data_IF_279663957456
#
_entry.id   IF_279663957456
#
_cell.length_a   1.000
_cell.length_b   1.000
_cell.length_c   1.000
_cell.angle_alpha   90.00
_cell.angle_beta   90.00
_cell.angle_gamma   90.00
#
_symmetry.space_group_name_H-M   'P 1'
#
loop_
_entity.id
_entity.type
_entity.pdbx_description
1 polymer ?
#
# COMPACT_ATOMS: atom_id res chain seq x y z
N UNK A 1 -2.45 2.08 4.63
CA UNK A 1 -2.86 3.70 5.23
C UNK A 1 -1.63 4.33 4.89
N UNK A 2 -0.59 3.59 3.85
CA UNK A 2 0.57 4.08 3.53
C UNK A 2 0.61 5.22 3.26
N UNK A 3 0.08 5.85 2.56
CA UNK A 3 -0.17 7.41 1.15
C UNK A 3 -1.10 8.54 2.65
N UNK A 4 -1.92 7.84 3.51
CA UNK A 4 -2.41 8.53 3.66
C UNK A 4 -1.82 9.91 5.13
N UNK A 5 -1.99 11.32 5.73
CA UNK A 5 -1.08 12.25 6.34
C UNK A 5 -0.92 11.09 7.57
N UNK A 6 -2.49 11.06 7.98
CA UNK A 6 -2.77 10.20 9.67
C UNK A 6 -2.50 9.04 8.78
N UNK A 7 -1.77 7.99 9.64
CA UNK A 7 -1.53 6.91 9.88
C UNK A 7 -1.85 6.03 10.75
N UNK A 8 -2.15 4.85 10.94
CA UNK A 8 -2.01 4.23 12.19
C UNK A 8 -0.13 3.92 13.26
N UNK A 9 -0.19 4.30 13.89
CA UNK A 9 1.23 4.26 14.61
C UNK A 9 1.36 2.31 14.46
N UNK A 10 0.25 1.53 15.04
CA UNK A 10 0.23 0.17 15.71
C UNK A 10 -1.01 -0.02 14.79
N UNK A 11 -1.17 -1.57 14.74
CA UNK A 11 -2.52 -2.21 14.31
C UNK A 11 -1.99 -3.73 15.00
N UNK A 12 -3.49 -3.67 15.38
CA UNK A 12 -3.53 -5.71 15.80
C UNK A 12 -4.64 -5.95 14.73
N UNK A 13 -3.86 -7.46 14.39
CA UNK A 13 -4.80 -8.62 13.51
C UNK A 13 -5.00 -9.69 14.88
N UNK A 14 -6.68 -10.21 14.85
CA UNK A 14 -6.81 -10.85 15.66
C UNK A 14 -7.50 -12.34 14.68
N UNK A 15 -7.20 -13.31 14.72
CA UNK A 15 -7.98 -14.24 14.33
C UNK A 15 -9.44 -14.72 14.82
N UNK A 16 -10.46 -14.98 14.03
CA UNK A 16 -11.58 -15.36 15.14
C UNK A 16 -11.92 -16.95 14.69
N UNK A 17 -11.75 -16.98 13.36
CA UNK A 17 -12.07 -18.21 12.32
C UNK A 17 -10.28 -18.44 11.42
N UNK A 18 -10.05 -19.81 11.59
CA UNK A 18 -8.96 -20.01 11.49
C UNK A 18 -9.16 -20.64 9.68
N UNK A 19 -8.38 -20.14 9.04
CA UNK A 19 -8.58 -20.55 7.35
C UNK A 19 -8.42 -21.86 7.13
N UNK A 20 -9.16 -22.39 6.45
CA UNK A 20 -9.31 -24.04 5.75
C UNK A 20 -8.22 -24.23 5.43
N UNK A 21 -6.93 -23.32 4.23
CA UNK A 21 -6.04 -23.47 3.97
C UNK A 21 -5.35 -22.29 3.77
N UNK A 22 -3.99 -21.17 3.67
CA UNK A 22 -3.83 -20.48 3.57
C UNK A 22 -3.80 -19.64 4.24
N UNK A 23 -3.98 -18.56 3.69
CA UNK A 23 -4.50 -16.99 4.43
C UNK A 23 -3.88 -16.02 5.81
N UNK A 24 -2.48 -16.96 5.66
CA UNK A 24 -1.68 -16.10 6.78
C UNK A 24 -1.41 -14.50 5.95
N UNK A 25 -1.12 -13.77 6.90
CA UNK A 25 -0.83 -12.41 7.17
C UNK A 25 0.82 -12.31 6.91
N UNK A 26 1.47 -12.46 5.94
CA UNK A 26 2.47 -12.50 6.25
C UNK A 26 3.34 -11.06 6.29
N UNK A 27 4.09 -10.98 7.25
CA UNK A 27 4.77 -9.80 8.16
C UNK A 27 6.32 -9.81 6.95
N UNK A 28 6.73 -8.42 7.00
CA UNK A 28 8.56 -7.78 6.90
C UNK A 28 8.99 -6.77 7.34
N UNK A 29 10.01 -6.77 7.68
CA UNK A 29 10.77 -5.88 8.39
C UNK A 29 11.40 -4.69 7.05
N UNK A 30 10.54 -3.56 7.47
CA UNK A 30 10.51 -2.55 6.51
C UNK A 30 12.02 -2.24 6.78
N UNK A 31 12.90 -2.11 7.36
CA UNK A 31 14.06 -1.48 7.51
C UNK A 31 15.11 -2.41 6.62
N UNK A 32 14.84 -3.45 6.69
CA UNK A 32 15.81 -4.49 5.93
C UNK A 32 15.70 -4.53 4.61
N UNK A 33 13.84 -4.18 4.16
CA UNK A 33 14.17 -3.90 2.97
C UNK A 33 14.95 -2.85 2.48
N UNK A 34 14.66 -1.91 3.14
CA UNK A 34 15.40 -0.49 2.43
C UNK A 34 16.80 -0.80 2.70
N UNK A 35 17.14 -1.51 3.58
CA UNK A 35 18.66 -1.73 3.27
C UNK A 35 19.13 -2.59 2.30
N UNK A 36 18.77 -3.43 2.07
CA UNK A 36 19.00 -4.72 0.88
C UNK A 36 18.69 -3.72 -0.39
N UNK A 37 17.67 -2.65 -0.30
CA UNK A 37 17.42 -1.93 -1.42
C UNK A 37 18.58 -0.95 -1.71
N UNK A 38 18.80 -0.47 -0.93
CA UNK A 38 19.85 0.81 -0.85
C UNK A 38 21.45 -0.17 -1.60
N UNK A 39 21.61 -1.14 -0.74
CA UNK A 39 22.87 -2.28 -1.51
C UNK A 39 23.14 -2.35 -2.77
N UNK A 40 22.00 -3.16 -3.32
CA UNK A 40 21.42 -3.61 -4.44
C UNK A 40 21.33 -2.32 -5.79
N UNK A 41 20.32 -1.47 -5.00
CA UNK A 41 20.35 -0.58 -6.38
C UNK A 41 20.21 1.23 -5.72
N UNK A 42 21.47 1.50 -5.20
CA UNK A 42 21.51 2.95 -4.77
C UNK A 42 21.66 3.91 -4.85
N UNK A 43 21.50 3.90 -6.39
CA UNK A 43 21.17 5.21 -7.18
C UNK A 43 19.38 5.33 -7.55
N UNK A 44 19.08 4.28 -7.73
CA UNK A 44 17.16 3.97 -7.29
C UNK A 44 16.86 4.48 -5.96
N UNK A 45 17.49 4.20 -4.86
CA UNK A 45 17.24 4.22 -3.34
C UNK A 45 17.26 5.94 -3.67
N UNK A 46 18.97 6.76 -4.22
CA UNK A 46 18.45 7.88 -3.12
C UNK A 46 17.90 8.79 -4.96
N UNK A 47 17.20 8.22 -5.82
CA UNK A 47 16.59 8.82 -6.37
C UNK A 47 15.17 8.73 -5.90
N UNK A 48 14.54 7.79 -5.55
CA UNK A 48 13.26 8.02 -4.09
C UNK A 48 13.52 8.42 -3.13
N UNK A 49 14.57 9.19 -2.85
CA UNK A 49 14.70 9.60 -1.01
C UNK A 49 14.65 10.99 -1.64
N UNK A 50 15.22 11.58 -2.78
CA UNK A 50 15.09 12.79 -2.97
C UNK A 50 13.90 13.28 -3.96
N UNK A 51 13.36 12.47 -4.69
CA UNK A 51 11.95 13.05 -5.89
C UNK A 51 10.21 11.92 -5.06
N UNK A 52 11.04 10.82 -4.53
CA UNK A 52 9.75 10.27 -4.11
C UNK A 52 8.73 10.07 -4.93
N UNK A 53 7.35 9.59 -4.91
CA UNK A 53 6.34 8.53 -5.74
C UNK A 53 5.61 9.16 -6.30
N UNK A 54 4.73 9.02 -7.27
CA UNK A 54 3.23 9.76 -7.50
C UNK A 54 2.55 8.69 -7.79
N UNK A 55 0.86 8.54 -6.91
CA UNK A 55 0.43 7.56 -7.10
C UNK A 55 -0.55 7.84 -7.93
N UNK A 56 -0.95 7.28 -9.22
CA UNK A 56 -2.34 7.20 -9.89
C UNK A 56 -3.14 6.28 -9.80
N UNK A 57 -4.52 6.37 -9.18
CA UNK A 57 -5.58 5.49 -9.62
C UNK A 57 -6.80 5.85 -10.24
N UNK A 58 -7.75 5.31 -11.23
CA UNK A 58 -8.80 5.75 -11.87
C UNK A 58 -9.60 4.85 -11.02
N UNK A 59 -10.96 5.57 -9.91
CA UNK A 59 -11.74 5.13 -9.17
C UNK A 59 -13.25 4.70 -10.00
N UNK A 60 -14.00 4.15 -9.83
CA UNK A 60 -15.40 4.34 -10.98
C UNK A 60 -16.39 4.89 -9.53
N UNK A 61 -17.36 4.87 -10.29
CA UNK A 61 -18.36 5.78 -9.10
C UNK A 61 -18.89 5.19 -8.07
N UNK A 62 -18.72 3.65 -8.20
CA UNK A 62 -19.90 2.82 -7.21
C UNK A 62 -18.18 1.67 -6.80
N UNK A 63 -18.54 0.84 -5.58
CA UNK A 63 -17.38 -0.29 -5.80
C UNK A 63 -17.56 -1.56 -6.57
N UNK A 64 -16.80 -2.09 -7.27
CA UNK A 64 -16.19 -3.15 -7.69
C UNK A 64 -16.06 -4.76 -6.89
N UNK A 65 -16.75 -5.39 -6.74
CA UNK A 65 -16.39 -6.75 -5.78
C UNK A 65 -15.72 -7.25 -6.77
N UNK A 66 -15.47 -7.54 -7.82
CA UNK A 66 -14.32 -7.96 -8.85
C UNK A 66 -12.91 -7.59 -8.82
N UNK A 67 -12.78 -6.74 -8.79
CA UNK A 67 -11.21 -5.78 -9.03
C UNK A 67 -10.66 -5.66 -7.41
N UNK A 68 -9.39 -6.18 -7.40
CA UNK A 68 -8.25 -5.98 -5.89
C UNK A 68 -8.36 -4.41 -6.02
N UNK A 69 -8.83 -3.45 -6.06
CA UNK A 69 -8.84 -1.95 -6.35
C UNK A 69 -10.18 -1.82 -6.38
N UNK A 70 -11.05 -2.27 -6.37
CA UNK A 70 -12.63 -1.94 -6.73
C UNK A 70 -13.26 -0.82 -5.74
N UNK A 71 -12.79 -0.56 -4.55
CA UNK A 71 -13.39 0.69 -3.92
C UNK A 71 -13.84 1.76 -5.07
N UNK A 72 -15.09 2.46 -5.21
CA UNK A 72 -15.52 3.83 -5.95
C UNK A 72 -15.10 5.21 -5.20
N UNK A 73 -15.07 5.84 -5.91
CA UNK A 73 -14.47 7.25 -5.22
C UNK A 73 -15.94 7.81 -3.99
N UNK A 74 -17.01 6.91 -4.28
CA UNK A 74 -18.55 7.51 -3.31
C UNK A 74 -17.77 6.80 -1.82
N UNK A 75 -17.42 5.50 -2.12
CA UNK A 75 -17.01 4.89 -0.74
C UNK A 75 -15.59 5.28 -0.27
N UNK A 76 -14.90 5.61 -1.15
CA UNK A 76 -13.16 5.90 -0.82
C UNK A 76 -13.37 7.73 -0.01
N UNK A 77 -14.48 8.20 -0.59
CA UNK A 77 -14.66 9.74 -0.36
C UNK A 77 -15.94 10.01 0.85
N UNK A 78 -16.57 8.91 0.95
CA UNK A 78 -17.72 9.05 2.04
C UNK A 78 -18.66 10.02 1.85
N UNK A 79 -19.13 9.92 0.19
CA UNK A 79 -20.06 10.95 0.01
C UNK A 79 -20.49 10.93 -1.86
N UNK A 80 -21.33 11.66 -2.19
CA UNK A 80 -22.20 11.47 -3.35
C UNK A 80 -21.64 12.53 -4.28
N UNK A 81 -21.57 13.79 -3.34
CA UNK A 81 -20.89 14.92 -4.02
C UNK A 81 -19.12 15.19 -4.66
N UNK A 82 -19.60 15.58 -5.76
CA UNK A 82 -18.26 15.65 -6.43
C UNK A 82 -17.20 16.76 -5.32
N UNK A 83 -17.89 18.33 -5.21
CA UNK A 83 -17.27 19.24 -4.91
C UNK A 83 -16.60 18.88 -3.12
N UNK A 84 -17.71 17.80 -2.36
CA UNK A 84 -17.03 17.42 -0.94
C UNK A 84 -16.39 16.43 -1.20
N UNK A 85 -16.13 15.37 -2.23
CA UNK A 85 -15.49 15.01 -2.71
C UNK A 85 -13.40 15.24 -2.70
N UNK A 86 -13.87 16.30 -3.76
CA UNK A 86 -12.60 16.99 -4.19
C UNK A 86 -11.96 17.83 -2.83
N UNK A 87 -12.93 18.37 -1.94
CA UNK A 87 -12.14 19.19 -0.72
C UNK A 87 -12.21 17.95 0.41
N UNK A 88 -12.66 16.33 0.22
CA UNK A 88 -11.75 15.49 0.83
C UNK A 88 -10.29 14.84 0.89
N UNK A 89 -10.67 15.02 -0.74
CA UNK A 89 -9.13 14.83 -1.51
C UNK A 89 -7.99 15.43 -1.27
N UNK A 90 -8.26 17.03 -0.95
CA UNK A 90 -7.64 17.65 -1.41
C UNK A 90 -6.87 17.85 0.14
N UNK A 91 -7.77 17.37 1.08
CA UNK A 91 -6.91 17.14 2.84
C UNK A 91 -6.42 15.97 2.94
N UNK A 92 -6.14 14.96 1.94
CA UNK A 92 -5.30 14.24 2.27
C UNK A 92 -4.26 14.13 1.48
N UNK A 93 -4.04 15.52 0.84
CA UNK A 93 -2.86 15.33 -0.59
C UNK A 93 -3.13 15.18 -1.92
N UNK A 94 -4.91 14.69 -2.53
CA UNK A 94 -4.79 14.07 -3.38
C UNK A 94 -5.78 15.46 -4.44
N UNK A 95 -5.47 15.03 -5.34
CA UNK A 95 -5.87 15.97 -6.52
C UNK A 95 -6.86 14.96 -7.09
N UNK A 96 -8.21 15.33 -7.72
CA UNK A 96 -9.06 14.94 -8.55
C UNK A 96 -8.92 15.02 -9.83
N UNK A 97 -9.33 14.41 -10.76
CA UNK A 97 -9.54 14.98 -12.56
C UNK A 97 -10.54 13.96 -12.35
N UNK A 98 -11.94 14.61 -12.64
CA UNK A 98 -12.93 14.01 -13.10
C UNK A 98 -13.19 13.19 -14.77
N UNK A 99 -13.69 12.57 -14.80
CA UNK A 99 -14.23 11.64 -16.25
C UNK A 99 -14.76 11.36 -16.38
N UNK A 100 -15.54 10.90 -17.66
CA UNK A 100 -16.99 10.15 -17.74
C UNK A 100 -17.26 9.48 -16.80
N UNK A 101 -16.93 8.45 -16.73
CA UNK A 101 -17.18 7.48 -16.31
C UNK A 101 -16.28 6.68 -14.35
N UNK A 102 -15.85 8.39 -14.02
CA UNK A 102 -15.43 8.06 -12.78
C UNK A 102 -14.63 9.47 -12.36
N UNK A 103 -13.34 8.84 -11.90
CA UNK A 103 -12.08 10.08 -11.24
C UNK A 103 -10.93 9.59 -11.14
N UNK A 104 -10.07 10.40 -11.58
CA UNK A 104 -8.72 9.95 -11.84
C UNK A 104 -8.15 10.65 -10.51
N UNK A 105 -7.88 9.65 -9.57
CA UNK A 105 -7.02 10.40 -7.87
C UNK A 105 -5.30 10.35 -8.52
N UNK A 106 -5.04 11.66 -8.09
CA UNK A 106 -3.50 11.23 -8.19
C UNK A 106 -3.10 12.35 -6.75
N UNK A 107 -1.85 11.71 -5.85
CA UNK A 107 -1.26 11.92 -4.84
C UNK A 107 0.34 12.01 -5.17
N UNK A 108 1.08 13.23 -5.01
CA UNK A 108 1.83 12.78 -4.69
C UNK A 108 3.01 14.39 -5.24
N UNK A 109 4.01 14.46 -5.13
CA UNK A 109 5.14 13.69 -5.32
C UNK A 109 5.19 13.45 -3.41
N UNK A 110 5.08 12.24 -2.79
CA UNK A 110 4.90 11.91 -1.84
C UNK A 110 6.63 10.86 -0.98
N UNK A 111 6.93 11.30 -0.11
CA UNK A 111 8.06 10.91 0.36
C UNK A 111 7.83 8.54 0.46
N UNK A 112 9.01 8.15 -0.16
CA UNK A 112 8.90 6.71 -0.66
C UNK A 112 9.77 5.86 0.28
N UNK A 113 10.57 6.55 1.22
CA UNK A 113 11.57 6.74 2.27
C UNK A 113 11.22 7.58 3.53
N UNK A 114 11.09 6.85 5.05
CA UNK A 114 10.96 7.50 6.09
C UNK A 114 12.01 7.08 7.57
N UNK A 115 11.87 8.45 8.01
CA UNK A 115 12.70 7.79 9.11
C UNK A 115 12.10 7.52 10.25
N UNK A 116 12.28 5.94 10.69
CA UNK A 116 11.63 5.90 12.13
C UNK A 116 12.31 6.59 13.11
N UNK A 117 12.15 7.83 13.98
CA UNK A 117 13.14 8.34 14.71
C UNK A 117 12.51 7.64 16.27
N UNK A 118 12.22 6.53 16.25
CA UNK A 118 11.97 6.41 17.87
C UNK A 118 13.55 4.73 17.79
N UNK A 119 13.80 4.35 16.05
CA UNK A 119 14.88 3.60 16.02
C UNK A 119 16.08 4.01 15.15
N UNK A 120 16.15 5.40 15.03
CA UNK A 120 17.02 5.80 14.38
C UNK A 120 17.33 5.46 13.01
N UNK A 121 16.18 4.83 12.32
CA UNK A 121 16.37 4.17 11.11
C UNK A 121 15.59 4.61 9.83
N UNK A 122 16.12 4.33 8.59
CA UNK A 122 15.56 4.58 7.09
C UNK A 122 14.40 3.32 7.14
N UNK A 123 13.39 3.73 7.26
CA UNK A 123 12.01 2.37 6.73
C UNK A 123 11.53 2.77 4.98
N UNK A 124 11.28 1.31 4.01
CA UNK A 124 10.67 0.82 2.87
C UNK A 124 9.10 1.53 3.25
N UNK A 125 8.86 2.70 3.95
CA UNK A 125 7.31 3.44 4.31
C UNK A 125 6.93 4.11 2.47
N UNK A 126 6.54 2.95 1.58
CA UNK A 126 5.69 3.41 0.32
C UNK A 126 4.57 1.71 0.45
N UNK A 127 4.05 2.10 -1.33
CA UNK A 127 3.20 1.19 -1.60
C UNK A 127 3.58 1.16 -3.21
N UNK A 128 4.92 1.21 -3.41
CA UNK A 128 5.62 1.11 -4.46
C UNK A 128 5.35 0.00 -5.06
N UNK A 129 5.65 -1.30 -4.52
CA UNK A 129 5.16 -2.74 -5.27
C UNK A 129 3.83 -2.85 -5.28
N UNK A 130 2.96 -2.87 -4.14
CA UNK A 130 1.75 -3.13 -4.00
C UNK A 130 0.70 -2.19 -5.23
N UNK A 131 1.01 -0.99 -5.52
CA UNK A 131 0.83 -0.05 -6.77
C UNK A 131 1.14 -1.21 -8.03
N UNK A 132 2.29 -1.28 -7.98
CA UNK A 132 3.22 -1.32 -9.40
C UNK A 132 2.83 -2.72 -10.36
N UNK A 133 2.44 -3.85 -9.48
CA UNK A 133 2.06 -5.05 -9.21
C UNK A 133 0.26 -5.45 -9.28
N UNK A 134 -0.29 -4.61 -8.21
CA UNK A 134 -1.52 -5.44 -7.50
C UNK A 134 -2.94 -4.59 -8.13
N UNK A 135 -2.69 -2.73 -8.83
CA UNK A 135 -3.20 -1.97 -8.69
C UNK A 135 -3.65 -2.11 -10.28
N UNK A 136 -3.86 -3.12 -10.68
CA UNK A 136 -5.03 -3.41 -12.15
C UNK A 136 -6.21 -4.16 -12.02
N UNK A 137 -6.80 -3.29 -12.94
CA UNK A 137 -8.25 -3.79 -13.28
C UNK A 137 -8.61 -3.27 -14.82
N UNK A 138 -9.82 -3.10 -15.09
CA UNK A 138 -10.09 -2.81 -16.55
C UNK A 138 -9.74 -1.30 -16.59
N UNK A 139 -9.87 -0.41 -15.47
CA UNK A 139 -9.13 1.16 -15.48
C UNK A 139 -8.20 1.45 -15.38
N UNK A 140 -7.22 0.36 -14.53
CA UNK A 140 -5.76 0.63 -13.87
C UNK A 140 -5.10 -0.18 -14.79
N UNK A 141 -3.83 0.86 -15.52
CA UNK A 141 -2.66 -0.41 -15.86
C UNK A 141 -1.89 -0.13 -14.58
N UNK A 142 -1.11 -0.97 -14.27
CA UNK A 142 -0.68 -0.91 -12.79
C UNK A 142 0.75 -0.52 -13.03
N UNK A 143 1.76 -0.92 -14.32
CA UNK A 143 2.88 -0.12 -14.95
C UNK A 143 2.54 1.50 -14.96
N UNK A 144 1.44 2.63 -14.33
CA UNK A 144 1.25 3.61 -14.67
C UNK A 144 0.58 4.05 -13.30
N UNK A 145 0.30 2.84 -12.07
CA UNK A 145 0.01 3.40 -11.02
C UNK A 145 0.96 4.10 -10.42
N UNK A 146 1.74 3.91 -10.33
CA UNK A 146 3.02 4.61 -9.69
C UNK A 146 4.13 5.38 -10.29
N UNK A 147 4.56 6.15 -10.50
CA UNK A 147 5.85 6.91 -10.74
C UNK A 147 7.02 7.41 -9.82
N UNK A 148 8.23 7.61 -10.22
CA UNK A 148 8.94 8.30 -9.60
C UNK A 148 7.91 9.94 -9.48
N UNK A 149 8.45 10.85 -8.42
CA UNK A 149 7.70 11.78 -7.60
C UNK A 149 7.96 13.45 -9.16
N UNK A 150 9.04 12.79 -10.36
CA UNK A 150 9.00 13.62 -11.38
C UNK A 150 8.49 12.97 -12.57
N UNK A 151 7.57 12.11 -11.97
CA UNK A 151 6.61 11.46 -13.66
C UNK A 151 7.36 10.97 -14.27
N UNK A 152 8.69 10.23 -13.95
CA UNK A 152 9.46 9.04 -14.74
C UNK A 152 8.94 8.11 -14.31
N UNK A 153 8.58 6.83 -15.32
CA UNK A 153 8.27 5.65 -14.76
C UNK A 153 9.47 4.99 -14.09
N UNK A 154 9.26 3.91 -13.46
CA UNK A 154 9.83 2.96 -12.46
C UNK A 154 10.56 1.92 -12.98
N UNK A 155 11.37 1.55 -13.31
CA UNK A 155 12.48 0.25 -14.07
C UNK A 155 12.06 -0.69 -13.87
N UNK A 156 11.05 -1.78 -14.24
CA UNK A 156 10.18 -2.97 -13.58
C UNK A 156 11.22 -4.10 -13.35
N UNK A 157 12.10 -3.94 -14.17
CA UNK A 157 13.43 -5.24 -13.38
C UNK A 157 13.77 -5.16 -11.81
N UNK A 158 13.74 -3.63 -11.53
CA UNK A 158 14.38 -3.11 -10.06
C UNK A 158 13.05 -3.04 -9.02
N UNK A 159 11.45 -3.16 -9.49
CA UNK A 159 10.66 -3.49 -8.72
C UNK A 159 10.38 -4.97 -8.46
N UNK A 160 10.29 -5.62 -9.72
CA UNK A 160 10.42 -7.41 -8.93
C UNK A 160 11.55 -7.64 -8.39
N UNK A 161 12.28 -7.48 -8.21
CA UNK A 161 13.64 -7.31 -7.48
C UNK A 161 13.38 -7.17 -6.08
N UNK A 162 12.74 -5.64 -6.02
CA UNK A 162 12.22 -5.50 -4.77
C UNK A 162 10.68 -6.46 -4.16
N UNK A 163 9.80 -6.59 -5.37
CA UNK A 163 8.97 -7.76 -4.75
C UNK A 163 9.72 -9.26 -4.43
N UNK A 164 10.67 -9.75 -4.86
CA UNK A 164 11.61 -10.91 -4.26
C UNK A 164 12.00 -11.05 -3.12
N UNK A 165 12.72 -9.46 -2.97
CA UNK A 165 13.11 -9.15 -1.30
C UNK A 165 12.00 -9.38 -0.65
N UNK A 166 10.71 -8.62 -0.76
CA UNK A 166 9.92 -8.90 -0.17
C UNK A 166 9.23 -9.78 0.79
N UNK A 167 9.17 -10.99 -0.68
CA UNK A 167 9.19 -13.00 -0.56
C UNK A 167 9.93 -12.94 0.52
N UNK A 168 11.13 -13.37 0.10
CA UNK A 168 12.33 -13.71 0.75
C UNK A 168 12.22 -13.41 2.71
N UNK A 169 12.37 -12.31 2.72
CA UNK A 169 12.37 -11.64 4.09
C UNK A 169 10.87 -11.66 4.70
N UNK A 170 10.08 -11.89 4.30
CA UNK A 170 9.03 -11.97 4.94
C UNK A 170 8.66 -13.58 5.77
N UNK A 171 7.56 -13.54 6.98
CA UNK A 171 7.43 -14.33 7.94
C UNK A 171 5.85 -14.50 7.55
N UNK A 172 5.82 -15.59 7.46
CA UNK A 172 4.60 -16.30 7.07
C UNK A 172 4.10 -16.97 8.13
N UNK A 173 3.47 -16.72 9.43
CA UNK A 173 3.19 -17.36 10.83
C UNK A 173 1.68 -17.95 10.37
N UNK A 174 1.03 -19.18 10.63
CA UNK A 174 -0.20 -19.85 10.02
C UNK A 174 -0.98 -19.61 10.94
N UNK A 175 -2.13 -18.79 10.73
CA UNK A 175 -3.15 -18.37 12.19
C UNK A 175 -3.91 -19.74 12.81
N UNK A 176 -3.59 -19.25 13.82
CA UNK A 176 -4.63 -20.28 15.16
C UNK A 176 -5.55 -19.62 15.44
N UNK A 177 -7.00 -20.12 16.23
CA UNK A 177 -7.73 -19.54 16.52
C UNK A 177 -7.55 -18.90 17.75
N UNK A 178 -7.82 -17.30 17.86
CA UNK A 178 -7.73 -17.10 19.44
C UNK A 178 -6.25 -16.10 19.28
N UNK A 179 -5.41 -15.93 17.94
CA UNK A 179 -4.22 -15.83 17.76
C UNK A 179 -4.68 -14.06 17.81
N UNK A 180 -3.25 -13.27 18.89
CA UNK A 180 -3.63 -12.01 18.74
C UNK A 180 -2.11 -11.32 17.95
N UNK A 181 -2.08 -10.88 16.89
CA UNK A 181 -0.67 -10.14 16.41
C UNK A 181 -0.68 -8.84 16.23
N UNK A 182 0.13 -8.40 17.40
CA UNK A 182 0.54 -6.71 17.48
C UNK A 182 1.52 -6.36 16.35
N UNK A 183 1.48 -5.87 15.46
CA UNK A 183 2.58 -4.66 14.25
C UNK A 183 2.51 -3.41 14.83
N UNK A 184 3.82 -3.18 14.82
CA UNK A 184 4.46 -1.77 14.79
C UNK A 184 4.18 -1.30 12.85
N UNK A 185 3.39 -0.28 12.77
CA UNK A 185 3.46 -0.40 11.63
C UNK A 185 4.39 0.56 10.98
N UNK A 186 5.31 1.53 11.43
CA UNK A 186 6.34 2.08 11.12
C UNK A 186 7.40 1.16 10.71
N UNK A 187 7.53 -0.06 11.30
CA UNK A 187 8.69 -1.03 11.27
C UNK A 187 8.42 -1.86 10.50
N UNK A 188 6.82 -2.32 10.15
CA UNK A 188 6.37 -3.80 9.52
C UNK A 188 5.54 -3.65 8.54
N UNK A 189 6.08 -4.02 7.01
CA UNK A 189 4.63 -3.97 5.95
C UNK A 189 4.08 -5.69 6.09
N UNK A 190 2.76 -5.51 5.91
CA UNK A 190 1.83 -6.73 5.98
C UNK A 190 1.21 -6.84 4.77
N UNK A 191 1.28 -8.04 4.60
CA UNK A 191 0.56 -9.10 3.34
C UNK A 191 -0.55 -9.76 3.49
N UNK A 192 -1.05 -10.90 2.27
CA UNK A 192 -2.18 -11.77 3.12
C UNK A 192 -1.83 -12.45 1.23
N UNK A 193 -1.68 -13.79 1.93
CA UNK A 193 -1.67 -14.92 0.75
C UNK A 193 -3.06 -15.30 0.45
N UNK A 194 -3.32 -15.98 -0.73
CA UNK A 194 -4.62 -16.54 -1.07
C UNK A 194 -5.07 -17.76 -0.27
N UNK A 195 -6.00 -18.39 -0.14
CA UNK A 195 -6.59 -19.04 1.02
C UNK A 195 -8.19 -19.66 0.52
N UNK A 196 -8.85 -20.49 1.08
CA UNK A 196 -9.65 -21.48 1.00
C UNK A 196 -10.79 -20.57 2.13
N UNK A 197 -12.06 -20.49 1.63
CA UNK A 197 -12.65 -19.58 3.03
C UNK A 197 -13.49 -21.24 4.06
N UNK A 198 -13.82 -21.47 5.19
CA UNK A 198 -13.73 -20.28 5.38
C UNK A 198 -12.30 -19.83 6.54
N UNK A 199 -12.65 -18.14 6.60
CA UNK A 199 -11.33 -17.08 7.40
C UNK A 199 -12.04 -16.33 7.79
N UNK A 200 -11.77 -15.79 9.08
CA UNK A 200 -12.24 -13.86 9.69
C UNK A 200 -11.02 -14.28 10.10
N UNK A 201 -10.55 -12.78 9.94
CA UNK A 201 -9.33 -11.92 10.73
C UNK A 201 -9.83 -10.57 10.88
N UNK A 202 -10.11 -10.34 12.19
CA UNK A 202 -10.46 -9.24 12.91
C UNK A 202 -9.18 -8.33 12.72
N UNK A 203 -9.43 -6.74 12.44
CA UNK A 203 -8.02 -5.58 12.84
C UNK A 203 -8.84 -4.66 13.59
N UNK A 204 -7.89 -4.03 14.52
CA UNK A 204 -8.32 -3.17 15.42
C UNK A 204 -6.69 -1.93 15.16
N UNK A 205 -6.88 -0.53 14.81
CA UNK A 205 -6.09 0.41 14.27
C UNK A 205 -5.66 1.31 15.42
N UNK A 206 -4.53 1.80 16.01
CA UNK A 206 -4.04 3.05 16.75
C UNK A 206 -3.76 3.45 16.01
N UNK A 207 -4.12 4.98 16.93
CA UNK A 207 -2.97 6.75 16.73
C UNK A 207 -1.90 6.63 16.77
#
# INVERSE_FOLDING_TARGET
MAQVPEYPTKLFFYCEEEPGNGGETPIVLSYVIYEKMKVRFPEFVEKLDKDGLIYTRILGAEDDPSSPIGCGWQSTFLTKDKSIAEERAARLGMKLEWTEDGVKSIMGPIPAIKDDKTRGRKIWFNSMVAAYTGWKDCRNDPVKAVTFGDGTPLPSDVIHECLKLLEEECVAIPWQKSDILLIDNLAVLHSRRPFNPPRRILASLCK
#
